data_IF_993280080460
#
_entry.id   IF_993280080460
#
_cell.length_a   1.000
_cell.length_b   1.000
_cell.length_c   1.000
_cell.angle_alpha   90.00
_cell.angle_beta   90.00
_cell.angle_gamma   90.00
#
_symmetry.space_group_name_H-M   'P 1'
#
loop_
_entity.id
_entity.type
_entity.pdbx_description
1 polymer ?
#
# COMPACT_ATOMS: atom_id res chain seq x y z
N UNK A 1 2.17 25.49 50.14
CA UNK A 1 1.22 25.82 49.68
C UNK A 1 1.69 25.20 48.91
N UNK A 2 1.26 24.09 48.20
CA UNK A 2 1.91 23.32 47.06
C UNK A 2 1.49 23.68 45.56
N UNK A 3 2.53 22.98 44.79
CA UNK A 3 2.63 22.86 43.62
C UNK A 3 2.68 21.43 43.08
N UNK A 4 1.86 21.23 43.13
CA UNK A 4 1.32 19.73 42.58
C UNK A 4 -0.16 19.61 41.87
N UNK A 5 -0.45 20.24 40.88
CA UNK A 5 -1.27 19.72 40.26
C UNK A 5 -1.66 19.76 38.49
N UNK A 6 -0.22 19.31 37.85
CA UNK A 6 -0.07 19.62 36.58
C UNK A 6 -0.12 18.41 36.11
N UNK A 7 -0.61 17.13 36.53
CA UNK A 7 -0.31 15.89 35.78
C UNK A 7 -1.38 14.91 36.39
N UNK A 8 -2.38 15.10 35.80
CA UNK A 8 -3.83 14.44 35.55
C UNK A 8 -4.27 14.63 34.16
N UNK A 9 -4.05 14.38 32.93
CA UNK A 9 -4.38 14.53 31.64
C UNK A 9 -4.03 12.80 31.27
N UNK A 10 -4.46 12.05 32.02
CA UNK A 10 -4.64 10.43 31.06
C UNK A 10 -6.07 10.36 31.15
N UNK A 11 -7.04 10.51 30.90
CA UNK A 11 -8.60 9.81 30.63
C UNK A 11 -8.29 9.25 29.44
N UNK A 12 -8.63 8.26 29.28
CA UNK A 12 -8.57 7.23 27.90
C UNK A 12 -10.30 8.41 27.44
N UNK A 13 -8.92 8.71 26.06
CA UNK A 13 -9.76 9.15 24.93
C UNK A 13 -10.77 7.68 24.22
N UNK A 14 -11.73 7.29 25.17
CA UNK A 14 -12.67 6.56 24.53
C UNK A 14 -13.72 7.14 24.59
N UNK A 15 -14.59 7.09 23.51
CA UNK A 15 -16.30 7.52 23.48
C UNK A 15 -16.65 7.28 24.51
N UNK A 16 -17.78 8.43 24.85
CA UNK A 16 -18.82 7.75 25.91
C UNK A 16 -19.63 6.80 24.87
N UNK A 17 -20.34 5.90 25.66
CA UNK A 17 -20.67 4.62 25.27
C UNK A 17 -21.69 4.79 24.60
N UNK A 18 -22.80 5.67 24.51
CA UNK A 18 -23.64 6.15 23.71
C UNK A 18 -22.93 6.46 22.74
N UNK A 19 -21.65 6.99 22.17
CA UNK A 19 -21.24 7.09 20.81
C UNK A 19 -20.58 5.88 20.39
N UNK A 20 -20.74 4.88 21.24
CA UNK A 20 -19.87 2.95 20.60
C UNK A 20 -21.35 2.64 19.51
N UNK A 21 -22.55 3.22 20.89
CA UNK A 21 -23.61 2.13 20.42
C UNK A 21 -24.24 2.80 18.86
N UNK A 22 -23.89 4.02 18.61
CA UNK A 22 -24.74 4.97 17.61
C UNK A 22 -23.54 4.86 16.43
N UNK A 23 -22.12 4.23 16.63
CA UNK A 23 -21.46 4.06 15.70
C UNK A 23 -21.33 2.82 15.20
N UNK A 24 -21.79 1.79 15.94
CA UNK A 24 -22.48 0.53 15.40
C UNK A 24 -23.95 0.51 14.81
N UNK A 25 -24.65 1.38 15.31
CA UNK A 25 -26.15 1.75 14.36
C UNK A 25 -25.99 2.39 12.94
N UNK A 26 -24.85 3.04 12.50
CA UNK A 26 -24.31 4.17 11.91
C UNK A 26 -23.27 2.73 10.80
N UNK A 27 -22.28 2.10 11.11
CA UNK A 27 -22.07 1.02 10.67
C UNK A 27 -22.94 -0.06 10.13
N UNK A 28 -23.74 -0.74 10.86
CA UNK A 28 -24.33 -1.96 10.27
C UNK A 28 -25.24 -1.06 9.14
N UNK A 29 -25.72 0.20 8.98
CA UNK A 29 -26.43 0.99 8.00
C UNK A 29 -25.51 1.07 6.85
N UNK A 30 -24.52 1.29 6.64
CA UNK A 30 -23.64 1.77 5.82
C UNK A 30 -23.40 0.37 5.55
N UNK A 31 -23.35 -0.88 5.99
CA UNK A 31 -22.55 -2.02 5.82
C UNK A 31 -23.81 -3.02 4.76
N UNK A 32 -24.78 -2.31 4.75
CA UNK A 32 -26.06 -3.59 4.13
C UNK A 32 -26.22 -2.83 3.27
N UNK A 33 -25.91 -3.18 2.02
CA UNK A 33 -26.26 -2.97 0.83
C UNK A 33 -27.43 -2.81 0.38
N UNK A 34 -28.56 -3.09 1.03
CA UNK A 34 -29.80 -3.41 0.71
C UNK A 34 -30.57 -1.99 1.58
N UNK A 35 -29.91 -1.47 2.09
CA UNK A 35 -30.56 -0.11 2.54
C UNK A 35 -30.00 1.24 1.30
N UNK A 36 -31.71 1.94 1.59
CA UNK A 36 -31.48 3.06 0.97
C UNK A 36 -30.27 3.88 0.49
N UNK A 37 -30.11 4.18 -0.56
CA UNK A 37 -28.54 5.09 -0.57
C UNK A 37 -28.85 6.64 0.07
N UNK A 38 -29.84 6.99 0.26
CA UNK A 38 -29.84 7.94 1.08
C UNK A 38 -30.15 7.99 2.78
N UNK A 39 -29.86 6.70 3.38
CA UNK A 39 -29.96 6.21 4.89
C UNK A 39 -27.92 5.88 4.62
N UNK A 40 -27.47 5.27 3.76
CA UNK A 40 -26.01 4.94 3.60
C UNK A 40 -25.52 6.65 3.48
N UNK A 41 -26.20 7.45 2.93
CA UNK A 41 -25.09 8.99 2.66
C UNK A 41 -25.34 9.61 4.34
N UNK A 42 -27.00 9.25 4.91
CA UNK A 42 -26.64 10.34 6.29
C UNK A 42 -25.78 9.25 7.49
N UNK A 43 -25.21 8.32 7.44
CA UNK A 43 -24.49 7.54 7.97
C UNK A 43 -23.18 7.60 7.99
N UNK A 44 -23.00 8.27 6.19
CA UNK A 44 -21.48 8.73 6.19
C UNK A 44 -21.14 9.89 6.50
N UNK A 45 -22.27 10.80 6.40
CA UNK A 45 -21.67 12.33 7.13
C UNK A 45 -22.19 12.55 8.83
N UNK A 46 -22.94 11.66 9.52
CA UNK A 46 -22.88 11.42 10.78
C UNK A 46 -21.61 11.12 11.45
N UNK A 47 -20.88 9.49 10.84
CA UNK A 47 -19.66 9.51 11.02
C UNK A 47 -19.08 9.99 10.64
N UNK A 48 -18.82 10.86 9.45
CA UNK A 48 -17.92 11.96 9.02
C UNK A 48 -17.82 13.12 10.14
N UNK A 49 -18.47 13.31 10.52
CA UNK A 49 -18.44 14.40 11.96
C UNK A 49 -18.00 14.65 13.21
N UNK A 50 -18.23 12.87 13.47
CA UNK A 50 -17.72 12.46 15.01
C UNK A 50 -16.13 12.40 14.95
N UNK A 51 -15.29 12.22 13.38
CA UNK A 51 -13.77 12.57 13.68
C UNK A 51 -12.79 12.05 14.61
N UNK A 52 -13.46 10.65 14.47
CA UNK A 52 -12.81 9.86 16.01
C UNK A 52 -12.20 8.94 14.77
N UNK A 53 -11.52 7.78 15.47
CA UNK A 53 -10.96 6.61 15.31
C UNK A 53 -11.68 5.52 15.22
N UNK A 54 -12.65 5.35 16.04
CA UNK A 54 -13.70 4.71 15.91
C UNK A 54 -15.02 4.60 14.61
N UNK A 55 -15.21 6.18 14.35
CA UNK A 55 -16.02 6.24 13.22
C UNK A 55 -15.13 6.42 11.73
N UNK A 56 -13.87 6.07 12.26
CA UNK A 56 -13.25 6.21 10.81
C UNK A 56 -12.72 4.87 10.22
N UNK A 57 -13.10 3.92 11.07
CA UNK A 57 -13.11 2.77 11.24
C UNK A 57 -14.16 2.23 10.72
N UNK A 58 -15.34 2.31 10.62
CA UNK A 58 -17.03 2.88 10.55
C UNK A 58 -16.86 2.60 9.14
N UNK A 59 -16.27 3.94 8.65
CA UNK A 59 -16.35 4.08 7.00
C UNK A 59 -15.54 3.93 6.20
N UNK A 60 -14.35 2.91 6.88
CA UNK A 60 -13.01 2.20 6.10
C UNK A 60 -13.91 0.66 5.57
N UNK A 61 -14.79 0.65 6.52
CA UNK A 61 -15.35 -0.74 5.97
C UNK A 61 -16.25 -0.34 4.60
N UNK A 62 -16.48 0.79 4.15
CA UNK A 62 -17.34 1.02 2.76
C UNK A 62 -16.70 0.59 1.59
N UNK A 63 -15.21 0.63 1.73
CA UNK A 63 -13.81 0.25 0.61
C UNK A 63 -14.28 -1.02 0.32
N UNK A 64 -14.76 -2.32 1.54
CA UNK A 64 -14.78 -3.63 0.83
C UNK A 64 -15.76 -4.15 0.03
N UNK A 65 -16.90 -3.34 -0.32
CA UNK A 65 -17.84 -4.02 -1.68
C UNK A 65 -18.16 -2.39 -2.23
N UNK A 66 -18.72 -3.10 -3.37
CA UNK A 66 -19.10 -2.27 -4.92
C UNK A 66 -20.51 -2.75 -4.63
N UNK A 67 -21.03 -1.35 -4.66
CA UNK A 67 -22.81 -0.66 -5.57
C UNK A 67 -22.36 -1.09 -6.87
N UNK A 68 -23.90 -1.21 -7.53
CA UNK A 68 -24.13 -1.18 -8.91
C UNK A 68 -25.69 0.02 -8.47
N UNK A 69 -25.55 1.25 -9.62
CA UNK A 69 -24.40 2.01 -10.63
C UNK A 69 -23.41 2.55 -9.69
N UNK A 70 -22.29 2.15 -10.43
CA UNK A 70 -20.98 2.34 -9.93
C UNK A 70 -20.82 4.52 -9.89
N UNK A 71 -21.53 4.77 -9.88
CA UNK A 71 -21.18 6.39 -9.76
C UNK A 71 -21.62 6.43 -8.74
N UNK A 72 -22.87 5.69 -8.15
CA UNK A 72 -23.48 5.89 -6.49
C UNK A 72 -22.19 5.01 -5.46
N UNK A 73 -21.57 4.12 -6.22
CA UNK A 73 -20.37 3.99 -5.36
C UNK A 73 -19.50 4.18 -5.30
N UNK A 74 -18.97 5.16 -6.04
CA UNK A 74 -17.80 6.40 -6.05
C UNK A 74 -18.36 7.20 -5.54
N UNK A 75 -19.76 7.63 -4.96
CA UNK A 75 -19.55 9.11 -4.75
C UNK A 75 -20.29 8.78 -2.89
N UNK A 76 -20.25 7.73 -2.72
CA UNK A 76 -20.20 7.35 -1.19
C UNK A 76 -18.79 6.73 -0.99
N UNK A 77 -18.30 6.57 -1.98
CA UNK A 77 -16.63 5.95 -0.77
C UNK A 77 -15.78 7.40 -0.95
N UNK A 78 -15.84 8.19 -2.06
CA UNK A 78 -15.38 9.60 -1.54
C UNK A 78 -16.34 10.40 -0.85
N UNK A 79 -17.33 10.06 -0.42
CA UNK A 79 -17.99 10.55 1.11
C UNK A 79 -17.42 10.46 2.12
N UNK A 80 -17.40 8.81 2.31
CA UNK A 80 -16.37 8.19 2.77
C UNK A 80 -15.10 8.71 3.89
N UNK A 81 -14.19 8.82 2.31
CA UNK A 81 -12.89 9.17 2.04
C UNK A 81 -12.68 10.31 2.93
N UNK A 82 -13.48 11.71 2.74
CA UNK A 82 -13.58 12.57 3.19
C UNK A 82 -13.61 12.54 4.83
N UNK A 83 -14.85 11.74 5.08
CA UNK A 83 -15.24 11.72 6.60
C UNK A 83 -13.93 11.24 7.70
N UNK A 84 -13.48 10.10 6.39
CA UNK A 84 -11.70 9.65 7.02
C UNK A 84 -10.91 10.53 7.63
N UNK A 85 -10.77 11.53 6.59
CA UNK A 85 -9.65 12.74 6.15
C UNK A 85 -9.97 13.75 7.49
N UNK A 86 -10.93 13.32 8.24
CA UNK A 86 -11.75 15.08 9.01
C UNK A 86 -11.33 14.44 10.40
N UNK A 87 -10.84 13.02 10.46
CA UNK A 87 -10.30 12.41 12.03
C UNK A 87 -9.07 12.69 11.76
N UNK A 88 -8.39 12.82 10.96
CA UNK A 88 -6.45 13.43 10.62
C UNK A 88 -6.26 12.11 10.92
N UNK A 89 -4.63 12.18 11.68
CA UNK A 89 -4.03 11.31 12.24
C UNK A 89 -4.53 10.09 13.23
N UNK A 90 -5.48 10.87 14.04
CA UNK A 90 -6.32 9.78 14.81
C UNK A 90 -6.94 8.26 13.40
N UNK A 91 -7.27 8.49 12.30
CA UNK A 91 -7.33 7.62 11.29
C UNK A 91 -6.24 6.53 11.00
N UNK A 92 -5.10 6.83 11.02
CA UNK A 92 -4.03 6.10 10.65
C UNK A 92 -3.94 4.78 11.68
N UNK A 93 -4.26 4.08 12.79
CA UNK A 93 -4.24 3.17 13.25
C UNK A 93 -5.67 2.50 12.46
N UNK A 94 -6.90 2.67 12.56
CA UNK A 94 -7.83 2.30 11.63
C UNK A 94 -7.39 2.08 10.41
N UNK A 95 -6.42 2.48 9.31
CA UNK A 95 -6.20 2.48 8.15
C UNK A 95 -5.50 1.40 8.24
N UNK A 96 -4.12 1.84 9.00
CA UNK A 96 -3.39 0.26 8.93
C UNK A 96 -3.88 -0.83 9.42
N UNK A 97 -4.89 -1.02 10.22
CA UNK A 97 -5.39 -2.30 10.33
C UNK A 97 -6.66 -2.58 9.57
N UNK A 98 -6.94 -2.01 8.85
CA UNK A 98 -7.66 -2.35 7.87
C UNK A 98 -7.18 -2.83 6.24
N UNK A 99 -5.67 -2.18 6.06
CA UNK A 99 -5.12 -2.49 5.08
C UNK A 99 -4.08 -3.94 4.97
N UNK A 100 -4.74 -4.47 6.19
CA UNK A 100 -3.96 -5.76 6.63
C UNK A 100 -4.94 -7.24 6.17
N UNK A 101 -6.34 -6.46 5.90
CA UNK A 101 -7.50 -7.34 5.65
C UNK A 101 -8.25 -7.40 4.17
N UNK A 102 -8.22 -6.32 3.75
CA UNK A 102 -8.50 -5.59 2.53
C UNK A 102 -8.09 -6.00 1.63
N UNK A 103 -8.98 -6.58 0.87
CA UNK A 103 -9.02 -7.19 -0.42
C UNK A 103 -8.50 -6.19 -1.57
N UNK A 104 -8.26 -4.88 -1.76
CA UNK A 104 -7.87 -3.88 -2.25
C UNK A 104 -7.33 -2.97 -1.75
N UNK A 105 -6.37 -2.10 -1.88
CA UNK A 105 -5.80 -0.71 -1.14
C UNK A 105 -6.10 0.45 -1.82
N UNK A 106 -6.89 0.20 -2.91
CA UNK A 106 -6.99 1.49 -3.78
C UNK A 106 -7.72 3.31 -2.98
N UNK A 107 -8.69 2.35 -1.62
CA UNK A 107 -9.31 4.02 -1.40
C UNK A 107 -8.17 4.67 -0.14
N UNK A 108 -7.87 2.91 0.31
CA UNK A 108 -7.27 3.07 1.93
C UNK A 108 -5.63 4.25 1.33
N UNK A 109 -5.32 3.61 0.84
CA UNK A 109 -3.88 4.14 0.04
C UNK A 109 -4.31 5.78 0.11
N UNK A 110 -5.60 5.83 -1.14
CA UNK A 110 -5.52 7.33 -0.99
C UNK A 110 -6.27 8.42 0.24
N UNK A 111 -6.82 7.95 1.14
CA UNK A 111 -7.17 8.24 2.30
C UNK A 111 -5.79 8.84 3.05
N UNK A 112 -4.38 7.89 3.05
CA UNK A 112 -3.82 7.71 3.59
C UNK A 112 -2.42 9.09 3.12
N UNK A 113 -2.38 9.19 1.93
CA UNK A 113 -2.00 9.95 1.18
C UNK A 113 -2.75 11.48 1.42
N UNK A 114 -3.98 11.81 1.53
CA UNK A 114 -4.63 12.53 1.95
C UNK A 114 -4.70 13.36 3.36
N UNK A 115 -4.27 12.69 4.36
CA UNK A 115 -3.90 12.75 5.68
C UNK A 115 -2.51 13.25 5.84
N UNK A 116 -1.91 12.54 5.22
CA UNK A 116 -0.27 12.49 5.67
C UNK A 116 0.52 13.17 4.32
N UNK A 117 0.80 14.21 4.70
CA UNK A 117 1.10 15.42 3.62
C UNK A 117 2.71 15.35 3.48
N UNK A 118 3.55 15.05 4.60
CA UNK A 118 4.83 15.05 4.56
C UNK A 118 5.60 13.60 4.13
N UNK A 119 6.22 13.62 3.03
CA UNK A 119 7.05 12.40 2.39
C UNK A 119 7.51 11.62 3.02
N UNK A 120 8.16 11.90 4.28
CA UNK A 120 8.76 11.03 4.84
C UNK A 120 8.02 10.11 5.88
N UNK A 121 7.10 10.84 6.67
CA UNK A 121 6.21 9.96 7.33
C UNK A 121 4.92 9.07 6.27
N UNK A 122 5.04 9.79 4.87
CA UNK A 122 3.91 8.95 4.23
C UNK A 122 4.83 7.52 4.30
N UNK A 123 5.91 7.43 3.38
CA UNK A 123 6.71 6.34 3.45
C UNK A 123 6.85 5.50 4.26
N UNK A 124 7.04 5.76 5.70
CA UNK A 124 6.95 5.05 6.74
C UNK A 124 6.07 4.57 7.22
N UNK A 125 4.54 5.26 7.31
CA UNK A 125 3.23 4.36 6.68
C UNK A 125 3.08 3.22 6.00
N UNK A 126 3.54 3.24 4.94
CA UNK A 126 3.40 2.33 3.77
C UNK A 126 4.03 1.14 3.94
N UNK A 127 5.15 1.35 4.83
CA UNK A 127 6.38 0.62 5.18
C UNK A 127 6.27 -0.50 6.52
N UNK A 128 5.30 0.56 7.09
CA UNK A 128 4.93 -0.31 8.48
C UNK A 128 3.54 -1.17 8.19
N UNK A 129 2.87 -0.76 6.74
CA UNK A 129 1.62 -1.57 6.29
C UNK A 129 2.55 -2.56 5.96
N UNK A 130 3.54 -2.45 4.66
CA UNK A 130 3.99 -3.53 4.22
C UNK A 130 5.31 -4.93 5.57
N UNK A 131 5.43 -4.38 6.08
CA UNK A 131 6.37 -5.58 7.25
C UNK A 131 5.24 -6.30 7.69
N UNK A 132 3.89 -5.81 7.28
CA UNK A 132 3.10 -6.84 8.06
C UNK A 132 2.61 -8.35 6.77
N UNK A 133 3.25 -7.96 5.54
CA UNK A 133 3.04 -9.11 4.71
C UNK A 133 4.27 -9.73 4.28
N UNK A 134 3.79 -10.88 4.36
CA UNK A 134 5.29 -12.01 3.79
C UNK A 134 5.53 -12.37 2.37
N UNK A 135 6.38 -13.18 1.82
CA UNK A 135 6.17 -13.47 0.46
C UNK A 135 5.85 -14.76 0.22
N UNK A 136 4.51 -15.21 1.37
CA UNK A 136 4.22 -16.68 0.95
C UNK A 136 2.59 -16.49 -0.15
N UNK A 137 2.18 -17.46 -0.43
CA UNK A 137 1.14 -17.64 -0.88
C UNK A 137 0.25 -17.02 -0.08
N UNK A 138 -0.82 -16.20 -0.93
CA UNK A 138 -1.64 -15.28 -0.35
C UNK A 138 -3.04 -15.49 -1.44
N UNK A 139 -4.27 -15.68 -1.25
CA UNK A 139 -5.54 -16.00 -2.14
C UNK A 139 -5.44 -14.65 -2.72
N UNK A 140 -5.26 -13.38 -2.54
CA UNK A 140 -5.42 -12.59 -3.53
C UNK A 140 -4.30 -11.61 -2.97
N UNK A 141 -3.44 -11.26 -4.25
CA UNK A 141 -1.88 -10.72 -4.16
C UNK A 141 -2.39 -9.32 -4.70
N UNK A 142 -3.14 -9.09 -4.65
CA UNK A 142 -3.96 -7.07 -5.13
C UNK A 142 -3.05 -6.25 -4.09
N UNK A 143 -3.43 -6.42 -2.87
CA UNK A 143 -2.93 -5.28 -1.83
C UNK A 143 -1.72 -5.33 -1.74
N UNK A 144 -0.66 -6.66 -2.21
CA UNK A 144 1.07 -6.52 -1.74
C UNK A 144 1.27 -5.72 -2.89
N UNK A 145 0.37 -5.79 -4.33
CA UNK A 145 1.07 -5.72 -5.66
C UNK A 145 0.43 -3.62 -5.44
N UNK A 146 -0.49 -3.43 -4.89
CA UNK A 146 -0.84 -1.54 -4.82
C UNK A 146 0.21 -0.93 -3.48
N UNK A 147 0.23 -2.20 -2.35
CA UNK A 147 1.19 -1.30 -1.91
C UNK A 147 2.89 -1.20 -2.37
N UNK A 148 3.59 -1.95 -2.84
CA UNK A 148 4.69 -2.14 -3.39
C UNK A 148 4.66 -0.97 -4.44
N UNK A 149 3.58 -0.92 -5.50
CA UNK A 149 3.37 0.07 -6.30
C UNK A 149 3.51 1.63 -5.52
N UNK A 150 2.62 1.57 -4.40
CA UNK A 150 2.28 2.96 -3.96
C UNK A 150 3.98 3.32 -3.53
N UNK A 151 4.76 2.34 -2.87
CA UNK A 151 6.15 3.07 -2.53
C UNK A 151 7.37 3.74 -3.54
N UNK A 152 6.81 3.25 -5.26
CA UNK A 152 7.50 3.78 -6.48
C UNK A 152 7.43 5.46 -5.94
N UNK A 153 7.19 5.84 -4.72
CA UNK A 153 6.78 7.53 -4.93
C UNK A 153 8.07 8.04 -4.04
N UNK A 154 8.27 7.03 -3.33
CA UNK A 154 9.49 6.99 -2.19
C UNK A 154 11.17 6.55 -1.90
N UNK A 155 11.93 7.21 -3.00
CA UNK A 155 12.54 6.64 -3.77
C UNK A 155 13.88 6.35 -2.58
N UNK A 156 14.08 5.57 -1.69
CA UNK A 156 14.76 6.24 -0.34
C UNK A 156 15.29 3.99 -0.72
N UNK A 157 16.51 3.84 0.40
CA UNK A 157 17.62 3.02 0.80
C UNK A 157 16.31 1.99 1.56
N UNK A 158 15.37 2.62 2.75
CA UNK A 158 14.58 2.03 3.54
C UNK A 158 14.02 1.34 2.38
N UNK A 159 13.17 1.58 1.58
CA UNK A 159 12.44 0.94 0.57
C UNK A 159 12.50 0.47 -0.21
N UNK A 160 13.74 0.91 -0.86
CA UNK A 160 14.52 -0.37 -1.47
C UNK A 160 14.77 -1.76 -0.69
N UNK A 161 14.77 -1.62 0.27
CA UNK A 161 15.76 -3.05 1.02
C UNK A 161 14.20 -3.45 1.29
N UNK A 162 13.22 -2.87 1.74
CA UNK A 162 11.93 -3.59 2.05
C UNK A 162 10.78 -4.07 1.02
N UNK A 163 11.31 -3.41 -0.12
CA UNK A 163 10.86 -4.14 -1.38
C UNK A 163 11.33 -5.28 -1.91
N UNK A 164 12.75 -5.27 -2.06
CA UNK A 164 13.92 -6.49 -2.48
C UNK A 164 13.11 -7.25 -2.08
N UNK A 165 12.78 -8.52 -0.93
CA UNK A 165 12.41 -9.04 -0.76
C UNK A 165 11.13 -9.77 -1.35
N UNK A 166 10.51 -9.00 -1.76
CA UNK A 166 9.04 -9.47 -2.52
C UNK A 166 9.53 -9.30 -4.27
N UNK A 167 10.97 -9.65 -4.49
CA UNK A 167 11.39 -10.23 -5.36
C UNK A 167 10.50 -11.67 -5.63
N UNK A 168 11.20 -12.22 -4.70
CA UNK A 168 11.19 -14.24 -4.73
C UNK A 168 9.51 -14.53 -4.18
N UNK A 169 8.71 -13.17 -4.26
CA UNK A 169 7.19 -13.56 -4.04
C UNK A 169 6.55 -14.78 -5.08
N UNK A 170 5.84 -15.25 -4.15
CA UNK A 170 5.50 -16.91 -5.15
C UNK A 170 4.03 -16.29 -5.98
N UNK A 171 3.71 -15.16 -5.35
CA UNK A 171 3.20 -14.38 -6.69
C UNK A 171 3.40 -13.93 -7.77
N UNK A 172 3.70 -14.11 -9.03
CA UNK A 172 4.24 -13.54 -10.13
C UNK A 172 3.95 -11.84 -10.37
N UNK A 173 2.85 -11.60 -10.42
CA UNK A 173 2.30 -10.26 -10.17
C UNK A 173 3.22 -9.23 -9.10
N UNK A 174 3.36 -9.63 -7.84
CA UNK A 174 3.87 -8.90 -6.77
C UNK A 174 5.74 -9.19 -7.40
N UNK A 175 6.12 -10.40 -7.92
CA UNK A 175 7.75 -9.99 -8.43
C UNK A 175 7.65 -9.17 -9.24
N UNK A 176 7.16 -9.14 -10.21
CA UNK A 176 6.49 -8.10 -11.65
C UNK A 176 6.78 -6.20 -11.00
N UNK A 177 5.70 -6.58 -10.21
CA UNK A 177 5.55 -5.09 -9.55
C UNK A 177 6.79 -4.88 -8.83
N UNK A 178 7.19 -5.17 -7.85
CA UNK A 178 8.59 -5.00 -6.94
C UNK A 178 9.74 -5.08 -8.19
N UNK A 179 10.35 -5.81 -9.01
CA UNK A 179 10.83 -5.40 -10.09
C UNK A 179 10.91 -3.71 -10.50
N UNK A 180 9.75 -3.92 -11.18
CA UNK A 180 9.19 -1.97 -11.13
C UNK A 180 9.68 -1.26 -10.55
N UNK A 181 8.97 -1.34 -9.61
CA UNK A 181 9.25 -0.74 -8.34
C UNK A 181 10.93 -0.20 -7.93
N UNK A 182 11.47 -1.51 -8.23
CA UNK A 182 13.05 -1.43 -7.81
C UNK A 182 13.81 -0.31 -8.85
N UNK A 183 13.53 -1.06 -9.89
CA UNK A 183 14.13 0.24 -11.29
C UNK A 183 13.26 1.50 -10.72
N UNK A 184 11.70 1.85 -10.44
CA UNK A 184 11.69 3.28 -10.38
C UNK A 184 12.82 3.95 -9.26
N UNK A 185 13.22 3.50 -8.15
CA UNK A 185 13.96 3.50 -6.85
C UNK A 185 15.29 4.07 -7.74
N UNK A 186 15.76 3.47 -8.68
CA UNK A 186 16.63 3.96 -9.13
C UNK A 186 17.95 3.62 -8.31
N UNK A 187 18.33 2.57 -7.46
CA UNK A 187 19.39 2.36 -6.80
C UNK A 187 20.07 1.31 -7.27
N UNK A 188 21.70 0.84 -8.20
CA UNK A 188 21.79 -0.16 -8.14
C UNK A 188 22.35 -1.15 -7.07
N UNK A 189 22.10 -1.23 -6.32
CA UNK A 189 22.18 -1.62 -4.94
C UNK A 189 21.15 -2.76 -5.24
N UNK A 190 20.33 -3.04 -5.71
CA UNK A 190 19.58 -4.15 -6.11
C UNK A 190 19.97 -5.15 -7.33
N UNK A 191 21.10 -4.49 -7.98
CA UNK A 191 21.85 -5.40 -9.25
C UNK A 191 21.70 -7.28 -8.78
N UNK A 192 22.58 -7.15 -7.49
CA UNK A 192 22.51 -8.77 -7.38
C UNK A 192 21.29 -9.60 -7.40
N UNK A 193 20.25 -9.18 -6.59
CA UNK A 193 19.04 -9.40 -6.11
C UNK A 193 17.65 -10.09 -7.71
N UNK A 194 18.41 -8.62 -8.35
CA UNK A 194 17.67 -8.56 -9.83
C UNK A 194 18.06 -9.64 -10.77
N UNK A 195 19.13 -9.52 -10.75
CA UNK A 195 20.21 -11.31 -11.27
C UNK A 195 19.99 -12.06 -11.04
N UNK A 196 19.74 -12.06 -9.70
CA UNK A 196 18.94 -13.71 -8.86
C UNK A 196 17.85 -14.19 -9.81
N UNK A 197 17.00 -13.40 -9.87
CA UNK A 197 15.19 -13.27 -9.91
C UNK A 197 15.45 -13.55 -12.20
N UNK A 198 16.27 -12.97 -12.65
CA UNK A 198 16.43 -12.93 -14.02
C UNK A 198 16.54 -14.45 -14.24
N UNK A 199 17.74 -15.32 -13.81
CA UNK A 199 18.31 -16.27 -13.61
C UNK A 199 17.23 -17.18 -13.50
N UNK A 200 16.56 -17.13 -12.04
CA UNK A 200 15.59 -18.48 -11.68
C UNK A 200 14.29 -18.52 -12.02
N UNK A 201 13.69 -17.31 -12.31
CA UNK A 201 12.01 -16.87 -12.63
C UNK A 201 11.96 -17.73 -13.75
N UNK A 202 10.75 -18.34 -13.76
CA UNK A 202 10.03 -19.02 -14.34
C UNK A 202 9.20 -18.31 -15.52
N UNK A 203 9.03 -17.16 -15.06
CA UNK A 203 7.86 -16.25 -15.65
C UNK A 203 9.18 -15.33 -16.47
N UNK A 204 8.52 -15.48 -18.31
CA UNK A 204 9.10 -14.40 -19.30
C UNK A 204 8.87 -12.75 -18.66
N UNK A 205 7.53 -12.96 -18.42
CA UNK A 205 7.41 -11.33 -17.84
C UNK A 205 8.16 -10.93 -17.09
N UNK A 206 8.62 -11.12 -16.03
CA UNK A 206 9.67 -11.14 -15.36
C UNK A 206 10.95 -10.86 -15.28
N UNK A 207 11.30 -11.96 -16.45
CA UNK A 207 12.68 -11.82 -16.93
C UNK A 207 13.13 -10.48 -17.69
N UNK A 208 11.80 -10.56 -18.53
CA UNK A 208 11.76 -9.29 -19.75
C UNK A 208 11.49 -7.99 -19.07
N UNK A 209 10.92 -7.98 -18.09
CA UNK A 209 10.86 -6.82 -17.06
C UNK A 209 11.90 -6.40 -16.71
N UNK A 210 13.07 -7.36 -16.20
CA UNK A 210 14.46 -6.75 -15.43
C UNK A 210 15.27 -6.75 -16.69
N UNK A 211 15.23 -7.16 -17.53
CA UNK A 211 16.00 -7.16 -18.65
C UNK A 211 15.87 -5.92 -19.33
N UNK A 212 14.76 -4.98 -19.54
CA UNK A 212 14.59 -3.95 -20.24
C UNK A 212 14.45 -3.21 -18.91
N UNK A 213 14.33 -3.16 -17.84
CA UNK A 213 15.10 -1.86 -16.40
C UNK A 213 16.03 -1.76 -16.65
N UNK A 214 17.25 -2.77 -16.82
CA UNK A 214 18.49 -3.31 -17.22
C UNK A 214 19.00 -2.48 -18.32
N UNK A 215 18.01 -2.50 -19.22
CA UNK A 215 18.98 -1.63 -20.43
C UNK A 215 18.00 -0.28 -20.06
N UNK A 216 17.13 0.42 -20.13
CA UNK A 216 16.43 1.76 -19.44
C UNK A 216 17.12 2.49 -18.21
N UNK A 217 17.46 1.71 -17.35
CA UNK A 217 18.48 2.11 -16.44
C UNK A 217 20.05 2.54 -16.87
N UNK A 218 20.80 1.71 -17.44
CA UNK A 218 21.99 1.41 -17.66
C UNK A 218 23.22 1.43 -17.06
N UNK A 219 22.71 0.81 -15.88
CA UNK A 219 23.43 0.13 -14.64
C UNK A 219 24.49 -0.60 -15.43
N UNK A 220 25.55 -0.43 -14.77
CA UNK A 220 27.06 -0.89 -14.76
C UNK A 220 27.07 -2.56 -14.30
N UNK A 221 26.68 -3.55 -14.74
CA UNK A 221 26.82 -4.62 -14.45
C UNK A 221 28.45 -5.07 -13.32
N UNK A 222 28.76 -5.50 -12.46
CA UNK A 222 29.77 -5.98 -11.80
C UNK A 222 30.43 -7.12 -12.07
N UNK A 223 31.52 -6.83 -12.55
CA UNK A 223 32.70 -8.07 -13.31
C UNK A 223 31.94 -9.34 -12.58
N UNK A 224 31.58 -9.37 -11.70
CA UNK A 224 31.22 -10.94 -10.79
C UNK A 224 29.81 -11.26 -11.04
N UNK A 225 28.70 -10.43 -11.51
CA UNK A 225 27.57 -10.72 -12.13
C UNK A 225 27.68 -10.74 -13.56
N UNK A 226 28.87 -10.53 -14.32
CA UNK A 226 28.47 -10.72 -15.74
C UNK A 226 28.62 -11.52 -16.50
N UNK A 227 28.71 -12.70 -16.00
CA UNK A 227 28.63 -13.96 -16.21
C UNK A 227 27.30 -14.57 -16.52
N UNK A 228 27.01 -14.60 -15.27
CA UNK A 228 25.43 -14.71 -14.36
C UNK A 228 24.84 -14.16 -15.35
N UNK A 229 24.37 -13.06 -15.65
CA UNK A 229 23.91 -12.13 -16.45
C UNK A 229 23.62 -12.35 -17.99
N UNK A 230 24.43 -12.36 -18.37
CA UNK A 230 24.83 -12.89 -19.93
C UNK A 230 24.02 -14.19 -20.39
N UNK A 231 24.06 -15.19 -19.03
CA UNK A 231 23.52 -16.48 -19.37
C UNK A 231 21.97 -16.17 -19.12
N UNK A 232 21.05 -15.59 -17.75
CA UNK A 232 19.82 -15.81 -17.88
C UNK A 232 19.66 -14.41 -18.82
N UNK A 233 20.08 -13.33 -19.69
CA UNK A 233 19.36 -12.72 -20.35
C UNK A 233 18.41 -13.63 -21.35
N UNK A 234 17.30 -12.85 -21.56
CA UNK A 234 16.32 -13.71 -22.56
C UNK A 234 16.76 -13.07 -23.87
N UNK A 235 16.26 -13.77 -25.21
CA UNK A 235 16.24 -13.71 -26.16
C UNK A 235 15.60 -12.01 -26.40
N UNK A 236 16.96 -11.67 -27.22
CA UNK A 236 16.48 -10.16 -27.43
C UNK A 236 17.45 -9.07 -27.10
N UNK A 237 18.04 -9.46 -25.56
CA UNK A 237 18.87 -8.52 -24.59
C UNK A 237 20.16 -9.02 -24.89
N UNK A 238 21.24 -8.38 -24.84
CA UNK A 238 22.68 -8.88 -24.13
C UNK A 238 23.24 -7.80 -23.82
N UNK A 239 24.79 -8.57 -22.79
CA UNK A 239 25.41 -7.83 -22.61
C UNK A 239 26.77 -7.29 -23.25
N UNK A 240 26.86 -5.87 -23.28
CA UNK A 240 27.75 -5.17 -24.15
C UNK A 240 28.86 -4.48 -23.40
N UNK A 241 30.07 -4.73 -22.90
CA UNK A 241 31.15 -4.04 -21.66
C UNK A 241 30.13 -4.39 -20.59
N UNK A 242 30.08 -3.87 -19.69
CA UNK A 242 29.14 -3.81 -18.55
C UNK A 242 27.59 -3.28 -18.67
N UNK A 243 27.02 -3.18 -19.51
CA UNK A 243 25.64 -2.78 -19.49
C UNK A 243 24.88 -3.44 -20.63
N UNK A 244 23.50 -3.77 -20.02
CA UNK A 244 22.45 -4.63 -20.67
C UNK A 244 22.15 -3.59 -22.32
N UNK A 245 22.33 -4.13 -22.99
CA UNK A 245 21.57 -3.36 -24.29
C UNK A 245 20.38 -4.20 -24.72
N UNK A 246 19.34 -4.04 -25.75
CA UNK A 246 18.70 -4.93 -26.86
C UNK A 246 19.92 -5.47 -28.09
N UNK A 247 19.39 -6.44 -28.30
CA UNK A 247 20.24 -7.49 -29.87
C UNK A 247 19.58 -6.54 -31.16
#
# INVERSE_FOLDING_TARGET
>A
MGIFDFLSKNKSDQPPRASQKEIARLERLLGNKLSQNFDRQEAIQELGRMGTAQAAAALLKRFDWVLDPSITDQEEKESCMRGIVSAGEDALEPIREHCQKAESLTWPLKVLRAIVTDEAQAARELLGVLQKFDTEYVRNAEPKVQLIQALEAYPTEEVRVAVEPFLGDISEPVRFTSATTLFAINDPQSLPALVTVLESDESRRVQNRIAQGLVDRAWAIPPELAEQTRKALPSGFRLVGDVVQKS
#
